data_IF_483242795235
#
_entry.id   IF_483242795235
#
_cell.length_a   1.000
_cell.length_b   1.000
_cell.length_c   1.000
_cell.angle_alpha   90.00
_cell.angle_beta   90.00
_cell.angle_gamma   90.00
#
_symmetry.space_group_name_H-M   'P 1'
#
loop_
_entity.id
_entity.type
_entity.pdbx_description
1 polymer ?
#
# COMPACT_ATOMS: atom_id res chain seq x y z
N UNK A 1 -14.85 4.44 16.94
CA UNK A 1 -15.09 4.73 15.18
C UNK A 1 -14.86 3.73 14.04
N UNK A 2 -15.16 2.66 14.05
CA UNK A 2 -15.38 1.14 13.39
C UNK A 2 -14.93 1.79 11.78
N UNK A 3 -13.58 1.78 11.59
CA UNK A 3 -13.01 1.80 9.83
C UNK A 3 -12.78 0.08 10.22
N UNK A 4 -13.42 -0.74 9.63
CA UNK A 4 -13.54 -1.89 9.70
C UNK A 4 -13.64 -1.95 7.77
N UNK A 5 -12.22 -2.13 7.75
CA UNK A 5 -11.94 -2.15 5.73
C UNK A 5 -11.77 -3.70 5.94
N UNK A 6 -12.93 -3.31 5.19
CA UNK A 6 -13.42 -5.04 4.27
C UNK A 6 -12.71 -5.18 3.58
N UNK A 7 -11.81 -6.12 2.89
CA UNK A 7 -11.21 -6.36 1.44
C UNK A 7 -11.92 -6.49 0.62
N UNK A 8 -12.07 -6.00 -0.71
CA UNK A 8 -12.86 -6.18 -1.92
C UNK A 8 -13.82 -4.51 -1.61
N UNK A 9 -13.46 -3.66 -1.80
CA UNK A 9 -14.12 -2.65 -2.72
C UNK A 9 -14.37 -2.92 -3.84
N UNK A 10 -15.61 -3.03 -4.72
CA UNK A 10 -15.94 -3.34 -5.78
C UNK A 10 -15.73 -1.95 -6.28
N UNK A 11 -15.39 -1.09 -7.01
CA UNK A 11 -14.82 -0.11 -7.17
C UNK A 11 -16.48 0.71 -7.66
N UNK A 12 -17.16 1.16 -6.86
CA UNK A 12 -18.89 2.10 -7.14
C UNK A 12 -18.77 3.00 -8.02
N UNK A 13 -18.26 2.69 -9.14
CA UNK A 13 -18.38 3.81 -10.06
C UNK A 13 -19.42 4.99 -10.23
N UNK A 14 -19.14 6.15 -10.01
CA UNK A 14 -19.81 7.03 -9.84
C UNK A 14 -19.49 7.53 -11.38
N UNK A 15 -20.54 6.74 -12.42
CA UNK A 15 -20.78 6.97 -13.46
C UNK A 15 -21.18 8.21 -13.54
N UNK A 16 -20.35 9.03 -14.36
CA UNK A 16 -20.88 10.23 -14.54
C UNK A 16 -21.03 10.03 -16.46
N UNK A 17 -21.86 9.64 -16.97
CA UNK A 17 -21.32 10.03 -18.80
C UNK A 17 -21.91 10.90 -19.34
N UNK A 18 -20.85 11.45 -19.72
CA UNK A 18 -20.58 12.43 -20.54
C UNK A 18 -19.56 11.94 -21.80
N UNK A 19 -20.44 12.27 -22.87
CA UNK A 19 -19.74 13.01 -24.17
C UNK A 19 -18.20 13.12 -24.04
N UNK A 20 -17.87 12.52 -25.30
CA UNK A 20 -16.90 12.13 -25.48
C UNK A 20 -15.72 13.67 -25.68
N UNK A 21 -15.31 13.88 -24.21
CA UNK A 21 -14.31 14.69 -23.53
C UNK A 21 -13.75 14.15 -22.61
N UNK A 22 -12.01 14.03 -22.70
CA UNK A 22 -11.75 13.65 -21.02
C UNK A 22 -12.23 14.13 -19.92
N UNK A 23 -12.96 13.57 -19.15
CA UNK A 23 -13.49 14.20 -17.69
C UNK A 23 -11.93 14.29 -16.67
N UNK A 24 -11.79 14.91 -16.67
CA UNK A 24 -10.85 15.67 -15.63
C UNK A 24 -10.92 15.28 -13.48
N UNK A 25 -12.40 14.47 -13.69
CA UNK A 25 -13.07 14.35 -12.31
C UNK A 25 -11.56 13.84 -11.73
N UNK A 26 -10.58 12.70 -11.98
CA UNK A 26 -9.32 12.54 -11.16
C UNK A 26 -8.23 13.52 -10.80
N UNK A 27 -8.52 14.95 -11.61
CA UNK A 27 -7.62 16.14 -11.18
C UNK A 27 -8.34 16.85 -10.14
N UNK A 28 -9.79 16.91 -10.03
CA UNK A 28 -10.27 17.10 -8.71
C UNK A 28 -9.86 16.71 -7.73
N UNK A 29 -9.96 15.78 -7.67
CA UNK A 29 -10.49 14.52 -6.42
C UNK A 29 -8.96 14.48 -5.55
N UNK A 30 -7.81 14.73 -6.47
CA UNK A 30 -6.63 14.38 -6.24
C UNK A 30 -6.23 16.24 -5.33
N UNK A 31 -6.51 17.19 -6.33
CA UNK A 31 -6.32 18.81 -5.84
C UNK A 31 -7.33 18.96 -4.57
N UNK A 32 -8.05 18.16 -4.51
CA UNK A 32 -9.38 18.35 -3.64
C UNK A 32 -8.70 17.37 -2.04
N UNK A 33 -7.97 16.27 -2.34
CA UNK A 33 -7.24 15.84 -1.17
C UNK A 33 -5.99 16.22 -0.69
N UNK A 34 -5.39 16.75 -1.56
CA UNK A 34 -4.11 18.08 -1.07
C UNK A 34 -4.06 19.16 -0.16
N UNK A 35 -5.37 19.54 -1.16
CA UNK A 35 -5.91 20.86 0.19
C UNK A 35 -6.41 20.48 1.53
N UNK A 36 -7.00 19.68 1.77
CA UNK A 36 -6.97 19.15 3.56
C UNK A 36 -6.32 18.78 3.61
N UNK A 37 -5.15 19.16 4.45
CA UNK A 37 -4.24 18.52 5.03
C UNK A 37 -4.33 17.77 6.14
N UNK A 38 -3.70 16.55 6.25
CA UNK A 38 -4.05 15.27 7.14
C UNK A 38 -4.37 15.84 8.59
N UNK A 39 -4.37 15.01 9.55
CA UNK A 39 -4.40 15.68 10.66
C UNK A 39 -3.13 15.40 12.05
N UNK A 40 -2.37 16.14 12.62
CA UNK A 40 -1.50 15.92 13.22
C UNK A 40 -2.09 15.51 14.59
N UNK A 41 -1.49 14.66 15.00
CA UNK A 41 -2.07 13.97 16.87
C UNK A 41 -0.36 13.88 17.84
N UNK A 42 -0.60 13.94 18.99
CA UNK A 42 0.26 14.05 20.01
C UNK A 42 0.28 12.79 20.64
N UNK A 43 0.25 11.64 20.75
CA UNK A 43 0.19 10.67 21.20
C UNK A 43 0.55 10.55 22.76
N UNK A 44 2.07 11.02 22.92
CA UNK A 44 2.66 11.62 23.86
C UNK A 44 1.70 12.43 25.14
N UNK A 45 0.71 13.31 24.39
CA UNK A 45 -0.03 13.98 25.53
C UNK A 45 -1.46 13.54 25.89
N UNK A 46 -1.92 13.04 24.80
CA UNK A 46 -3.45 12.11 24.48
C UNK A 46 -3.36 11.07 25.25
N UNK A 47 -2.31 10.34 25.24
CA UNK A 47 -2.14 8.86 25.89
C UNK A 47 -1.56 8.66 26.94
N UNK A 48 -2.04 8.17 28.39
CA UNK A 48 -1.17 8.35 29.56
C UNK A 48 -0.44 7.11 29.17
N UNK A 49 -0.38 6.05 28.73
CA UNK A 49 0.14 5.01 28.68
C UNK A 49 1.37 5.16 27.85
N UNK A 50 1.56 5.94 27.26
CA UNK A 50 2.66 6.78 26.09
C UNK A 50 3.88 6.97 27.16
N UNK A 51 3.50 7.67 28.41
CA UNK A 51 4.49 8.65 29.51
C UNK A 51 4.83 7.09 30.15
N UNK A 52 4.48 6.50 30.49
CA UNK A 52 4.43 5.48 31.60
C UNK A 52 5.21 3.97 30.69
N UNK A 53 5.06 3.80 29.41
CA UNK A 53 6.16 3.56 28.50
C UNK A 53 7.17 3.84 28.65
N UNK A 54 7.57 5.19 27.98
CA UNK A 54 9.07 6.18 28.34
C UNK A 54 9.34 5.71 29.27
N UNK A 55 8.93 5.92 30.98
CA UNK A 55 9.52 5.47 31.85
C UNK A 55 10.06 4.22 32.62
N UNK A 56 9.60 2.99 31.39
CA UNK A 56 9.62 1.90 31.64
C UNK A 56 11.00 1.57 30.90
N UNK A 57 11.18 2.49 29.58
CA UNK A 57 12.08 2.05 28.55
C UNK A 57 11.96 2.03 27.22
N UNK A 58 10.56 1.77 27.03
CA UNK A 58 9.32 1.63 25.92
C UNK A 58 9.45 2.80 24.90
N UNK A 59 9.65 2.66 24.33
CA UNK A 59 9.83 3.86 23.18
C UNK A 59 8.10 4.71 23.31
N UNK A 60 8.02 5.82 22.44
CA UNK A 60 6.91 6.62 22.99
C UNK A 60 6.39 7.38 21.78
N UNK A 61 5.26 7.35 20.96
CA UNK A 61 4.89 8.51 20.11
C UNK A 61 5.03 9.71 19.98
N UNK A 62 5.74 10.43 19.53
CA UNK A 62 5.66 12.15 20.24
C UNK A 62 4.37 12.86 19.36
N UNK A 63 4.57 12.46 18.10
CA UNK A 63 3.71 13.08 17.14
C UNK A 63 3.32 12.17 16.06
N UNK A 64 2.43 12.19 15.93
CA UNK A 64 1.63 11.64 14.26
C UNK A 64 0.97 12.49 13.24
N UNK A 65 1.04 11.81 11.71
CA UNK A 65 0.81 13.21 10.77
C UNK A 65 -0.46 11.94 9.59
N UNK A 66 -1.27 11.55 9.96
CA UNK A 66 -1.87 10.66 9.27
C UNK A 66 -2.85 11.91 7.88
N UNK A 67 -2.13 10.97 6.66
CA UNK A 67 -2.79 11.82 5.47
C UNK A 67 -4.31 11.43 5.11
N UNK A 68 -4.96 12.57 4.58
CA UNK A 68 -5.92 11.97 4.21
C UNK A 68 -5.93 11.26 3.31
N UNK A 69 -6.67 9.76 2.82
CA UNK A 69 -6.19 8.99 1.68
C UNK A 69 -6.48 9.95 0.10
N UNK A 70 -5.43 9.51 -0.82
CA UNK A 70 -5.45 9.90 -2.36
C UNK A 70 -6.57 9.39 -2.93
N UNK A 71 -7.01 9.47 -3.10
CA UNK A 71 -8.55 8.41 -3.71
C UNK A 71 -8.50 8.98 -5.36
N UNK A 72 -7.96 8.29 -6.48
CA UNK A 72 -8.40 8.30 -7.95
C UNK A 72 -9.00 7.18 -8.66
N UNK A 73 -9.93 7.87 -9.17
CA UNK A 73 -10.99 6.93 -9.91
C UNK A 73 -10.85 7.20 -11.19
N UNK A 74 -10.82 6.62 -12.54
CA UNK A 74 -10.78 7.03 -13.92
C UNK A 74 -12.01 5.93 -14.16
N UNK A 75 -12.52 5.90 -14.98
CA UNK A 75 -13.49 5.26 -15.99
C UNK A 75 -14.00 5.55 -17.57
N UNK A 76 -13.43 4.60 -18.79
CA UNK A 76 -14.35 5.12 -19.60
C UNK A 76 -15.08 4.09 -20.23
N UNK A 77 -16.31 4.57 -20.73
CA UNK A 77 -17.10 3.25 -21.20
C UNK A 77 -17.21 4.02 -22.95
N UNK A 78 -17.25 2.99 -23.88
CA UNK A 78 -17.90 3.17 -24.77
C UNK A 78 -19.24 2.75 -25.15
N UNK A 79 -19.71 2.80 -26.07
CA UNK A 79 -21.60 2.14 -25.93
C UNK A 79 -21.50 2.31 -27.67
N UNK A 80 -21.49 0.93 -28.48
CA UNK A 80 -21.86 0.29 -29.99
C UNK A 80 -23.11 -0.15 -30.38
N UNK A 81 -23.70 0.51 -30.68
CA UNK A 81 -25.11 0.22 -31.09
C UNK A 81 -25.40 -0.39 -32.08
N UNK A 82 -26.58 -1.32 -31.86
CA UNK A 82 -26.24 -3.11 -33.22
C UNK A 82 -27.71 -2.58 -33.71
N UNK A 83 -28.68 -2.48 -32.45
CA UNK A 83 -30.70 -2.68 -33.40
C UNK A 83 -30.83 -1.56 -31.95
N UNK A 84 -31.62 -0.75 -32.59
CA UNK A 84 -32.24 -0.03 -32.06
C UNK A 84 -32.15 0.54 -30.75
N UNK A 85 -32.35 0.44 -29.40
CA UNK A 85 -31.79 0.48 -28.03
C UNK A 85 -30.76 -0.24 -27.85
N UNK A 86 -30.29 -1.87 -28.37
CA UNK A 86 -29.37 -2.51 -27.92
C UNK A 86 -28.11 -2.22 -28.38
N UNK A 87 -27.36 -2.54 -27.72
CA UNK A 87 -25.93 -2.55 -27.82
C UNK A 87 -25.00 -3.53 -27.49
N UNK A 88 -23.92 -3.22 -27.35
CA UNK A 88 -22.73 -3.81 -26.72
C UNK A 88 -22.05 -2.47 -26.09
N UNK A 89 -21.81 -2.75 -25.05
CA UNK A 89 -20.68 -1.55 -24.02
C UNK A 89 -19.52 -2.06 -23.61
N UNK A 90 -18.23 -1.38 -23.75
CA UNK A 90 -16.90 -1.88 -23.31
C UNK A 90 -16.18 -0.69 -22.84
N UNK A 91 -15.91 -0.97 -21.30
CA UNK A 91 -15.72 -0.10 -20.35
C UNK A 91 -14.34 -0.94 -19.84
N UNK A 92 -13.19 0.38 -19.65
CA UNK A 92 -11.96 0.08 -18.74
C UNK A 92 -11.89 1.22 -17.79
N UNK A 93 -11.53 0.67 -16.57
CA UNK A 93 -11.56 1.38 -15.42
C UNK A 93 -10.37 0.82 -14.26
N UNK A 94 -9.68 2.31 -14.25
CA UNK A 94 -8.45 2.34 -13.15
C UNK A 94 -8.73 2.68 -11.91
N UNK A 95 -8.62 2.62 -10.34
CA UNK A 95 -8.52 2.73 -9.24
C UNK A 95 -7.17 2.99 -8.55
N UNK A 96 -6.85 3.90 -8.05
CA UNK A 96 -5.87 4.62 -7.12
C UNK A 96 -6.44 4.98 -5.69
N UNK A 97 -5.68 4.17 -4.64
CA UNK A 97 -5.86 4.58 -3.26
C UNK A 97 -4.40 4.70 -2.77
N UNK A 98 -4.33 5.58 -2.19
CA UNK A 98 -2.83 5.72 -1.12
C UNK A 98 -3.11 6.36 -0.01
N UNK A 99 -3.00 5.50 1.25
CA UNK A 99 -3.19 6.09 2.51
C UNK A 99 -2.15 5.99 3.27
N UNK A 100 -1.24 7.12 3.73
CA UNK A 100 -0.25 7.29 4.62
C UNK A 100 0.03 8.02 6.05
N UNK A 101 0.31 7.07 6.66
CA UNK A 101 0.52 8.11 7.94
C UNK A 101 1.91 7.89 8.44
N UNK A 102 2.62 8.98 8.80
CA UNK A 102 3.84 9.44 9.51
C UNK A 102 3.59 9.58 10.95
N UNK A 103 5.04 9.32 11.65
CA UNK A 103 5.55 9.44 13.06
C UNK A 103 6.81 9.86 13.51
N UNK A 104 6.55 10.13 14.38
CA UNK A 104 8.09 10.19 15.09
C UNK A 104 7.94 9.82 16.86
N UNK A 105 8.90 9.09 17.11
CA UNK A 105 9.14 8.46 18.38
C UNK A 105 10.50 9.07 18.61
N UNK A 106 10.53 8.61 20.38
CA UNK A 106 11.35 8.82 21.10
C UNK A 106 12.98 7.42 20.85
N UNK A 107 12.89 7.10 20.22
CA UNK A 107 14.07 6.09 19.52
C UNK A 107 15.22 7.06 18.99
N UNK A 108 15.36 7.84 17.91
CA UNK A 108 16.15 8.19 17.65
C UNK A 108 16.83 9.11 18.78
N UNK A 109 15.98 10.19 19.77
CA UNK A 109 16.60 10.57 20.95
C UNK A 109 16.99 10.16 21.95
N UNK A 110 16.69 8.32 21.82
CA UNK A 110 17.30 7.57 22.84
C UNK A 110 19.06 7.09 22.41
N UNK A 111 18.91 6.69 21.13
CA UNK A 111 19.96 6.48 20.31
C UNK A 111 21.01 7.69 20.22
N UNK A 112 20.29 8.86 20.22
CA UNK A 112 21.18 9.56 20.66
C UNK A 112 21.77 10.20 21.97
N UNK A 113 20.91 9.79 22.83
CA UNK A 113 21.75 9.75 24.14
C UNK A 113 22.86 9.14 24.46
N UNK A 114 22.40 7.69 24.29
CA UNK A 114 23.16 6.53 24.13
C UNK A 114 24.36 6.42 23.65
N UNK A 115 24.79 7.53 22.42
CA UNK A 115 26.02 7.92 21.46
C UNK A 115 26.75 8.84 22.44
N UNK A 116 26.52 9.16 23.47
CA UNK A 116 26.85 10.39 24.70
C UNK A 116 26.94 11.89 23.70
N UNK A 117 25.59 11.63 22.99
CA UNK A 117 25.34 13.21 22.18
C UNK A 117 26.40 13.39 21.20
N UNK A 118 26.66 13.09 20.74
CA UNK A 118 27.51 12.61 19.84
C UNK A 118 27.40 12.74 18.27
N UNK A 119 26.11 11.63 18.07
CA UNK A 119 26.23 11.37 16.32
C UNK A 119 24.29 11.90 16.79
N UNK A 120 24.12 13.35 16.33
CA UNK A 120 23.11 13.96 16.35
C UNK A 120 22.34 13.21 15.07
N UNK A 121 22.85 12.88 13.97
CA UNK A 121 21.72 12.37 12.83
C UNK A 121 20.94 10.92 13.31
N UNK A 122 21.23 10.23 14.82
CA UNK A 122 20.70 9.18 14.86
C UNK A 122 19.28 10.02 15.48
N UNK A 123 18.92 11.28 15.73
CA UNK A 123 17.78 11.50 15.98
C UNK A 123 16.69 11.41 14.79
N UNK A 124 16.74 11.49 13.60
CA UNK A 124 16.42 10.74 12.79
C UNK A 124 15.44 9.74 12.41
N UNK A 125 16.35 8.41 13.43
CA UNK A 125 15.84 7.33 13.33
C UNK A 125 14.67 6.63 14.15
N UNK A 126 13.95 8.49 14.84
CA UNK A 126 12.36 8.65 15.18
C UNK A 126 11.23 8.16 14.56
N UNK A 127 11.98 8.90 13.18
CA UNK A 127 10.93 9.05 12.08
C UNK A 127 10.77 7.90 11.39
N UNK A 128 9.29 7.76 11.26
CA UNK A 128 8.71 6.22 10.53
C UNK A 128 7.43 6.39 10.13
N UNK A 129 7.35 5.69 8.71
CA UNK A 129 6.05 5.44 8.30
C UNK A 129 5.05 4.33 8.74
N UNK A 130 4.08 4.73 9.33
CA UNK A 130 3.13 3.69 9.77
C UNK A 130 3.19 2.58 8.45
N UNK A 131 2.86 1.27 9.04
CA UNK A 131 2.20 0.73 8.50
C UNK A 131 1.08 -0.38 8.91
N UNK A 132 0.49 0.03 9.24
CA UNK A 132 -0.90 -0.26 10.06
C UNK A 132 -1.99 0.88 10.30
N UNK A 133 -3.30 0.29 10.53
CA UNK A 133 -4.18 1.54 10.73
C UNK A 133 -4.48 2.62 10.98
N UNK A 134 -3.13 2.58 12.46
CA UNK A 134 -3.43 3.27 12.93
C UNK A 134 -1.75 4.58 13.16
N UNK A 135 -1.80 5.32 12.84
CA UNK A 135 -0.84 6.79 12.21
C UNK A 135 0.25 6.24 13.79
N UNK A 136 0.26 5.48 14.60
CA UNK A 136 1.05 5.69 15.36
C UNK A 136 1.88 3.68 15.58
N UNK A 137 1.77 3.03 14.98
CA UNK A 137 2.08 1.86 14.34
C UNK A 137 1.14 0.80 14.87
N UNK A 138 0.10 0.81 15.55
CA UNK A 138 -0.85 0.04 16.53
C UNK A 138 -1.86 -0.33 15.24
N UNK A 139 -2.67 -1.54 15.38
CA UNK A 139 -3.80 -1.99 14.92
C UNK A 139 -3.17 -3.07 14.15
N UNK A 140 -4.13 -3.27 12.87
CA UNK A 140 -3.67 -4.07 11.89
C UNK A 140 -2.97 -3.82 10.94
N UNK A 141 -1.60 -4.43 10.30
CA UNK A 141 -1.21 -4.28 9.09
C UNK A 141 -2.39 -4.16 7.45
N UNK A 142 -1.99 -3.23 7.15
CA UNK A 142 -2.62 -2.71 5.67
C UNK A 142 -1.84 -2.14 4.83
N UNK A 143 -2.60 -2.29 3.57
CA UNK A 143 -1.78 -1.55 2.21
C UNK A 143 -1.96 -0.15 2.24
N UNK A 144 -0.66 0.54 2.03
CA UNK A 144 -0.92 1.80 1.83
C UNK A 144 -1.11 2.39 0.63
N UNK A 145 -1.04 1.05 -0.72
CA UNK A 145 -1.43 1.84 -2.00
C UNK A 145 -2.23 0.82 -2.68
N UNK A 146 -3.13 0.90 -3.05
CA UNK A 146 -4.06 -0.15 -3.24
C UNK A 146 -4.40 0.60 -5.24
N UNK A 147 -3.61 -0.99 -6.11
CA UNK A 147 -4.57 -0.25 -7.64
C UNK A 147 -5.30 -1.23 -8.29
N UNK A 148 -6.33 -0.82 -8.43
CA UNK A 148 -7.63 -1.73 -8.74
C UNK A 148 -7.54 -1.45 -10.91
N UNK A 149 -8.00 -2.54 -11.33
CA UNK A 149 -8.12 -2.19 -12.73
C UNK A 149 -9.15 -3.31 -13.15
N UNK A 150 -9.79 -2.47 -14.33
CA UNK A 150 -11.15 -3.15 -14.67
C UNK A 150 -10.76 -3.32 -16.51
N UNK A 151 -11.50 -3.97 -17.26
CA UNK A 151 -12.41 -4.02 -18.36
C UNK A 151 -12.90 -5.01 -18.70
N UNK A 152 -13.63 -4.39 -19.18
CA UNK A 152 -15.61 -5.56 -19.21
C UNK A 152 -15.98 -5.20 -20.26
N UNK A 153 -17.14 -6.21 -20.94
CA UNK A 153 -17.81 -6.00 -22.01
C UNK A 153 -19.29 -6.33 -21.69
N UNK A 154 -19.76 -5.85 -22.47
CA UNK A 154 -21.37 -6.57 -22.15
C UNK A 154 -22.52 -6.22 -22.90
N UNK A 155 -23.67 -6.59 -23.03
CA UNK A 155 -24.88 -6.48 -23.90
C UNK A 155 -25.57 -5.44 -22.70
N UNK A 156 -25.98 -4.02 -23.50
CA UNK A 156 -26.85 -3.07 -23.06
C UNK A 156 -28.05 -2.33 -23.76
N UNK A 157 -29.08 -2.38 -23.21
CA UNK A 157 -30.09 -1.78 -23.48
C UNK A 157 -30.31 -0.44 -23.15
N UNK A 158 -30.19 0.83 -24.18
CA UNK A 158 -29.93 1.70 -23.47
C UNK A 158 -31.14 2.68 -24.50
N UNK A 159 -32.01 2.85 -23.10
CA UNK A 159 -33.28 3.92 -23.15
C UNK A 159 -33.01 5.55 -23.54
N UNK A 160 -31.96 5.71 -22.86
CA UNK A 160 -31.62 7.25 -23.25
C UNK A 160 -31.70 7.67 -21.56
N UNK A 161 -32.72 7.59 -21.11
CA UNK A 161 -33.38 8.11 -19.14
C UNK A 161 -32.92 6.86 -18.82
N UNK A 162 -32.83 5.71 -19.21
CA UNK A 162 -32.26 4.14 -18.42
C UNK A 162 -31.49 3.34 -19.10
N UNK A 163 -30.39 2.93 -18.63
CA UNK A 163 -29.74 1.64 -19.46
C UNK A 163 -29.12 0.98 -18.17
N UNK A 164 -29.68 -0.53 -18.93
CA UNK A 164 -29.05 -1.48 -18.08
C UNK A 164 -28.65 -2.71 -18.86
N UNK A 165 -27.73 -3.75 -18.57
CA UNK A 165 -26.95 -4.63 -18.84
C UNK A 165 -26.69 -5.80 -18.69
N UNK A 166 -26.19 -6.65 -18.98
CA UNK A 166 -24.93 -8.01 -18.35
C UNK A 166 -23.70 -7.64 -19.19
N UNK A 167 -22.98 -7.62 -18.27
CA UNK A 167 -21.86 -7.40 -18.59
C UNK A 167 -20.22 -8.50 -17.91
N UNK A 168 -19.69 -9.21 -18.60
CA UNK A 168 -18.26 -9.82 -18.14
C UNK A 168 -17.14 -9.06 -18.54
N UNK A 169 -16.46 -8.98 -17.26
CA UNK A 169 -14.98 -8.29 -17.14
C UNK A 169 -13.72 -8.96 -16.39
N UNK A 170 -12.41 -8.92 -16.95
CA UNK A 170 -11.59 -9.30 -16.38
C UNK A 170 -11.01 -8.14 -15.28
N UNK A 171 -10.91 -7.93 -13.73
CA UNK A 171 -9.78 -7.54 -13.18
C UNK A 171 -9.16 -7.10 -12.64
N UNK A 172 -8.24 -6.81 -11.89
CA UNK A 172 -6.94 -6.64 -11.23
C UNK A 172 -6.78 -5.46 -9.86
N UNK A 173 -6.85 -6.53 -9.01
CA UNK A 173 -6.67 -5.70 -7.60
C UNK A 173 -4.84 -5.62 -7.45
N UNK A 174 -3.93 -4.75 -6.96
CA UNK A 174 -2.76 -4.82 -6.97
C UNK A 174 -2.62 -4.15 -5.50
N UNK A 175 -1.94 -4.87 -4.33
CA UNK A 175 -1.21 -4.07 -3.03
C UNK A 175 -0.09 -3.78 -2.80
N UNK A 176 0.07 -2.65 -2.13
CA UNK A 176 1.89 -1.88 -2.01
C UNK A 176 1.22 -1.97 -0.09
N UNK A 177 1.91 -2.88 0.40
CA UNK A 177 1.99 -3.10 1.89
C UNK A 177 3.69 -3.02 2.24
N UNK A 178 3.65 -1.93 2.61
CA UNK A 178 5.32 -1.40 3.29
C UNK A 178 5.49 -2.82 4.18
N UNK A 179 7.21 -2.71 3.49
CA UNK A 179 7.74 -4.30 4.04
C UNK A 179 8.26 -3.91 5.51
N UNK A 180 7.93 -4.30 6.78
CA UNK A 180 8.21 -4.00 7.85
C UNK A 180 8.76 -5.51 8.57
N UNK A 181 10.26 -5.37 8.46
CA UNK A 181 10.61 -6.68 8.53
C UNK A 181 10.81 -7.15 10.23
N UNK A 182 10.70 -6.19 11.39
CA UNK A 182 10.68 -6.21 12.39
C UNK A 182 9.44 -6.38 13.00
N UNK A 183 8.19 -6.22 12.18
CA UNK A 183 7.13 -6.19 12.46
C UNK A 183 6.37 -5.28 14.11
N UNK A 184 7.16 -4.19 14.21
CA UNK A 184 6.51 -3.30 15.00
C UNK A 184 5.55 -2.41 14.29
N UNK A 185 5.12 -2.16 13.09
CA UNK A 185 4.05 -1.43 12.63
C UNK A 185 4.74 -0.20 12.55
N UNK A 186 5.91 0.23 12.39
CA UNK A 186 7.01 1.55 11.82
C UNK A 186 8.09 0.99 11.03
N UNK A 187 7.97 1.47 10.00
CA UNK A 187 8.99 1.43 8.69
C UNK A 187 9.93 2.51 8.76
N UNK A 188 10.82 1.93 9.27
CA UNK A 188 11.89 3.55 9.17
C UNK A 188 12.52 3.82 8.25
N UNK A 189 13.32 4.50 7.88
CA UNK A 189 14.16 4.89 6.84
C UNK A 189 15.44 3.92 6.33
N UNK A 190 16.00 3.37 7.62
CA UNK A 190 17.07 2.22 7.31
C UNK A 190 16.54 1.28 7.07
N UNK A 191 15.31 0.72 7.21
CA UNK A 191 14.43 0.13 6.53
C UNK A 191 14.26 -0.05 4.95
N UNK A 192 13.67 1.34 4.73
CA UNK A 192 13.29 1.63 3.68
C UNK A 192 14.13 1.20 2.36
N UNK A 193 15.92 2.34 2.88
CA UNK A 193 17.04 2.57 2.28
C UNK A 193 17.19 0.89 2.43
N UNK A 194 17.45 -0.08 2.72
CA UNK A 194 18.03 -1.72 3.26
C UNK A 194 17.59 -2.04 2.10
N UNK A 195 15.92 -2.62 1.81
CA UNK A 195 15.02 -3.01 1.07
C UNK A 195 15.38 -2.78 -0.26
N UNK A 196 15.92 -1.52 -0.63
CA UNK A 196 16.13 -0.76 -2.03
C UNK A 196 17.26 -1.11 -2.41
N UNK A 197 18.43 -0.86 -1.36
CA UNK A 197 19.93 -1.12 -1.74
C UNK A 197 20.05 -2.71 -2.16
N UNK A 198 19.21 -3.66 -1.14
CA UNK A 198 19.32 -4.96 -1.15
C UNK A 198 18.72 -5.59 -2.52
N UNK A 199 17.58 -5.46 -3.01
CA UNK A 199 17.21 -5.48 -4.44
C UNK A 199 18.03 -5.35 -5.64
N UNK A 200 18.28 -3.78 -5.54
CA UNK A 200 19.54 -3.24 -6.30
C UNK A 200 20.80 -3.87 -6.62
N UNK A 201 21.70 -4.25 -5.21
CA UNK A 201 22.75 -5.16 -5.40
C UNK A 201 22.28 -6.62 -5.71
N UNK A 202 21.81 -7.13 -5.24
CA UNK A 202 21.28 -8.71 -5.01
C UNK A 202 19.94 -9.38 -5.65
N UNK A 203 19.35 -8.04 -5.99
CA UNK A 203 18.00 -8.92 -6.43
C UNK A 203 17.87 -9.02 -7.97
N UNK A 204 16.60 -9.88 -8.36
CA UNK A 204 16.64 -10.09 -9.28
C UNK A 204 15.45 -9.60 -10.85
N UNK A 205 15.11 -7.93 -9.82
CA UNK A 205 14.69 -6.83 -10.40
C UNK A 205 14.93 -5.43 -9.74
N UNK A 206 16.73 -5.87 -10.16
CA UNK A 206 17.26 -4.32 -9.88
C UNK A 206 16.33 -2.89 -10.78
N UNK A 207 16.04 -3.24 -11.39
CA UNK A 207 15.35 -2.22 -12.01
C UNK A 207 13.84 -1.47 -11.55
N UNK A 208 13.43 -2.13 -10.69
CA UNK A 208 12.07 -2.17 -9.54
C UNK A 208 12.51 -2.31 -8.29
N UNK A 209 13.99 -2.07 -7.52
CA UNK A 209 14.55 -1.94 -6.73
C UNK A 209 13.93 -0.69 -5.49
N UNK A 210 13.33 0.26 -6.21
CA UNK A 210 12.24 1.45 -5.19
C UNK A 210 11.31 0.84 -5.07
N UNK A 211 10.85 0.16 -5.41
CA UNK A 211 9.58 -0.59 -5.30
C UNK A 211 9.45 -1.72 -4.02
N UNK A 212 11.02 -2.56 -3.97
CA UNK A 212 10.96 -3.03 -3.06
C UNK A 212 11.11 -2.56 -1.38
N UNK A 213 10.43 -1.52 -1.20
CA UNK A 213 9.98 -1.11 -0.06
C UNK A 213 8.72 -1.68 1.03
N UNK A 214 8.12 -2.25 -0.77
CA UNK A 214 6.60 -2.75 -0.14
C UNK A 214 6.95 -3.94 -0.78
N UNK A 215 5.66 -4.97 0.28
CA UNK A 215 5.57 -5.91 -0.14
C UNK A 215 4.27 -6.25 -1.26
N UNK A 216 4.37 -6.54 -2.64
CA UNK A 216 3.37 -6.28 -3.29
C UNK A 216 3.01 -7.76 -3.60
N UNK A 217 1.57 -7.49 -3.56
CA UNK A 217 0.35 -8.88 -3.79
C UNK A 217 -0.37 -8.50 -4.71
N UNK A 218 -0.90 -9.46 -5.68
CA UNK A 218 -2.20 -9.10 -6.41
C UNK A 218 -2.86 -10.10 -7.05
N UNK A 219 -4.17 -10.04 -7.09
CA UNK A 219 -5.07 -10.99 -7.74
C UNK A 219 -5.60 -10.13 -9.34
N UNK A 220 -5.69 -11.75 -10.00
CA UNK A 220 -6.68 -11.47 -11.33
C UNK A 220 -7.98 -11.99 -11.38
N UNK A 221 -8.92 -11.56 -11.38
CA UNK A 221 -10.30 -12.47 -11.36
C UNK A 221 -10.83 -12.07 -12.40
N UNK A 222 -11.79 -12.87 -13.10
CA UNK A 222 -13.06 -12.89 -13.95
C UNK A 222 -14.45 -12.33 -13.25
N UNK A 223 -15.35 -11.97 -13.31
CA UNK A 223 -16.94 -12.17 -12.98
C UNK A 223 -17.61 -11.47 -14.64
N UNK A 224 -19.16 -12.12 -13.82
CA UNK A 224 -19.97 -11.51 -14.80
C UNK A 224 -21.00 -11.20 -13.75
N UNK A 225 -21.80 -9.94 -14.23
CA UNK A 225 -22.58 -8.84 -13.53
C UNK A 225 -23.78 -8.15 -14.16
N UNK A 226 -24.93 -7.90 -13.52
CA UNK A 226 -26.33 -6.92 -14.15
C UNK A 226 -26.06 -5.79 -13.67
N UNK A 227 -26.50 -4.84 -14.29
CA UNK A 227 -26.39 -3.40 -14.14
C UNK A 227 -27.66 -3.00 -14.69
N UNK A 228 -27.93 -1.73 -14.13
CA UNK A 228 -29.17 -0.99 -14.22
C UNK A 228 -28.76 0.64 -13.74
N UNK A 229 -28.73 1.79 -14.79
CA UNK A 229 -28.32 2.86 -14.58
C UNK A 229 -29.87 3.71 -14.60
N UNK A 230 -30.59 4.70 -13.73
CA UNK A 230 -31.82 5.02 -14.53
C UNK A 230 -30.97 7.29 -13.93
N UNK A 231 -30.95 7.64 -15.24
CA UNK A 231 -30.70 9.27 -15.29
C UNK A 231 -32.44 9.44 -14.79
N UNK A 232 -32.34 10.44 -13.64
CA UNK A 232 -33.30 11.23 -13.57
C UNK A 232 -32.71 12.86 -13.75
N UNK A 233 -33.22 13.83 -14.29
CA UNK A 233 -33.00 14.65 -13.96
C UNK A 233 -31.92 15.62 -13.24
N UNK A 234 -32.62 15.27 -11.63
CA UNK A 234 -31.83 15.78 -10.62
C UNK A 234 -30.97 14.73 -10.13
N UNK A 235 -30.74 13.42 -10.54
CA UNK A 235 -30.11 12.46 -10.16
C UNK A 235 -30.11 11.55 -10.46
N UNK A 236 -28.58 10.12 -10.64
CA UNK A 236 -29.29 9.00 -10.93
C UNK A 236 -29.28 8.21 -10.22
N UNK A 237 -29.87 7.08 -10.44
CA UNK A 237 -29.70 5.60 -9.14
C UNK A 237 -29.21 4.76 -10.21
N UNK A 238 -27.98 3.97 -9.61
CA UNK A 238 -27.22 3.00 -9.98
C UNK A 238 -27.33 1.89 -9.25
N UNK A 239 -27.46 0.44 -9.62
CA UNK A 239 -27.82 -1.03 -9.61
C UNK A 239 -26.55 -1.41 -10.17
N UNK A 240 -25.91 -2.05 -9.40
CA UNK A 240 -25.12 -3.34 -9.77
C UNK A 240 -25.31 -4.88 -8.88
N UNK A 241 -25.53 -6.04 -9.53
CA UNK A 241 -25.06 -7.28 -8.68
C UNK A 241 -24.70 -7.95 -9.46
N UNK A 242 -23.31 -8.65 -8.95
CA UNK A 242 -22.60 -10.11 -9.15
C UNK A 242 -23.50 -10.88 -9.38
N UNK A 243 -23.79 -11.64 -11.21
CA UNK A 243 -24.55 -12.92 -11.39
C UNK A 243 -23.30 -13.92 -10.58
N UNK A 244 -22.05 -13.61 -10.98
CA UNK A 244 -21.25 -15.15 -9.79
C UNK A 244 -20.30 -14.22 -9.38
N UNK A 245 -19.99 -14.99 -8.33
CA UNK A 245 -19.14 -14.88 -7.80
C UNK A 245 -17.75 -14.63 -8.43
N UNK A 246 -16.87 -14.02 -8.01
CA UNK A 246 -15.21 -13.64 -8.65
C UNK A 246 -14.92 -14.74 -8.88
N UNK A 247 -14.27 -15.14 -10.11
CA UNK A 247 -13.28 -16.33 -10.19
C UNK A 247 -11.85 -15.90 -10.25
N UNK A 248 -11.23 -16.10 -9.65
CA UNK A 248 -9.47 -16.09 -9.32
C UNK A 248 -8.82 -16.41 -10.63
N UNK A 249 -8.19 -15.73 -11.27
CA UNK A 249 -7.59 -16.65 -12.64
C UNK A 249 -6.08 -16.84 -12.11
N UNK A 250 -5.88 -15.59 -11.51
CA UNK A 250 -3.97 -15.68 -11.00
C UNK A 250 -4.25 -14.84 -9.18
N UNK A 251 -3.34 -15.32 -8.49
CA UNK A 251 -2.89 -14.94 -7.62
C UNK A 251 -1.24 -14.28 -7.91
N UNK A 252 -0.80 -13.41 -7.53
CA UNK A 252 1.13 -13.44 -7.64
C UNK A 252 1.33 -12.25 -6.27
N UNK A 253 2.45 -12.55 -6.21
CA UNK A 253 3.08 -11.93 -5.65
C UNK A 253 4.60 -11.69 -6.12
N UNK A 254 5.42 -10.44 -5.45
CA UNK A 254 6.33 -9.99 -6.43
C UNK A 254 7.61 -10.15 -5.13
N UNK A 255 8.57 -11.45 -5.67
CA UNK A 255 9.03 -11.99 -4.68
C UNK A 255 10.61 -10.78 -4.67
N UNK A 256 10.88 -9.84 -4.15
CA UNK A 256 11.67 -8.81 -3.67
C UNK A 256 12.49 -9.58 -3.11
N UNK A 257 14.14 -9.19 -2.60
CA UNK A 257 15.20 -9.52 -2.43
C UNK A 257 15.02 -9.05 -0.82
N UNK A 258 14.77 -9.49 0.04
CA UNK A 258 14.99 -8.79 1.43
C UNK A 258 16.28 -8.57 1.93
N UNK A 259 16.86 -7.35 3.34
CA UNK A 259 17.74 -7.28 3.54
C UNK A 259 17.73 -8.36 4.72
N UNK A 260 18.43 -9.43 4.89
CA UNK A 260 18.33 -10.10 5.16
C UNK A 260 19.45 -9.80 6.89
N UNK A 261 18.39 -10.13 8.33
CA UNK A 261 19.76 -9.82 9.29
C UNK A 261 21.10 -10.56 9.58
N UNK A 262 21.94 -9.62 9.13
CA UNK A 262 23.22 -10.50 8.42
C UNK A 262 24.05 -10.66 9.79
N UNK A 263 23.61 -9.90 10.64
CA UNK A 263 24.14 -10.41 11.96
C UNK A 263 23.07 -10.50 13.47
N UNK A 264 23.04 -10.97 14.18
CA UNK A 264 22.94 -10.85 15.58
C UNK A 264 23.52 -11.05 16.66
N UNK A 265 23.20 -10.23 17.72
CA UNK A 265 23.77 -10.42 19.22
C UNK A 265 22.96 -12.04 19.70
N UNK A 266 23.63 -12.97 20.33
CA UNK A 266 23.50 -13.71 20.87
C UNK A 266 24.41 -13.78 22.15
N UNK A 267 24.03 -12.96 23.17
CA UNK A 267 24.68 -12.58 24.10
C UNK A 267 26.05 -11.63 23.93
N UNK A 268 27.24 -11.84 24.00
CA UNK A 268 28.18 -11.30 23.99
C UNK A 268 28.64 -11.65 22.39
N UNK A 269 28.09 -12.68 21.60
CA UNK A 269 28.72 -12.99 20.53
C UNK A 269 27.73 -12.30 19.39
N UNK A 270 28.52 -12.08 18.10
CA UNK A 270 28.18 -11.40 16.92
C UNK A 270 27.45 -13.06 16.52
N UNK A 271 26.70 -13.06 15.60
CA UNK A 271 26.11 -14.27 14.62
C UNK A 271 25.57 -13.68 13.65
N UNK A 272 26.68 -14.06 12.25
CA UNK A 272 26.70 -13.33 10.86
C UNK A 272 25.55 -14.62 10.30
N UNK A 273 24.52 -13.99 9.84
CA UNK A 273 23.63 -14.64 8.96
C UNK A 273 24.02 -14.89 7.71
N UNK A 274 25.04 -15.66 7.07
CA UNK A 274 24.70 -14.88 5.20
C UNK A 274 23.77 -15.64 4.49
N UNK A 275 22.85 -15.30 3.93
CA UNK A 275 22.11 -15.68 3.30
C UNK A 275 22.51 -16.40 1.61
N UNK A 276 21.91 -17.52 1.34
CA UNK A 276 22.54 -17.90 0.32
C UNK A 276 23.15 -17.20 -0.77
N UNK A 277 22.92 -16.56 -1.06
CA UNK A 277 23.98 -15.22 -1.86
C UNK A 277 24.64 -14.76 -2.08
N UNK A 278 25.25 -14.98 -0.26
CA UNK A 278 26.19 -14.10 0.35
C UNK A 278 27.31 -15.42 0.29
N UNK A 279 26.76 -16.77 0.11
CA UNK A 279 27.73 -17.86 0.42
C UNK A 279 29.08 -18.30 -0.74
N UNK A 280 28.09 -17.79 -1.99
CA UNK A 280 28.73 -17.62 -3.31
C UNK A 280 29.97 -16.76 -3.21
N UNK A 281 29.90 -15.73 -2.62
CA UNK A 281 31.21 -14.72 -2.81
C UNK A 281 32.40 -14.45 -1.57
N UNK A 282 31.68 -15.38 -0.76
CA UNK A 282 32.78 -15.71 0.66
C UNK A 282 33.54 -16.59 0.05
N UNK A 283 34.21 -17.22 -0.78
CA UNK A 283 34.96 -18.42 -1.25
C UNK A 283 36.52 -17.85 -0.64
N UNK A 284 36.30 -17.63 0.30
CA UNK A 284 37.38 -17.79 1.35
C UNK A 284 37.49 -19.41 2.19
N UNK A 285 38.64 -20.09 2.28
CA UNK A 285 38.30 -21.35 3.10
C UNK A 285 38.46 -21.00 4.51
N UNK A 286 37.39 -20.84 4.82
CA UNK A 286 36.90 -21.15 6.42
C UNK A 286 37.21 -22.22 6.72
N UNK A 287 38.47 -23.25 7.46
CA UNK A 287 38.57 -24.10 8.02
C UNK A 287 39.07 -23.50 9.24
N UNK A 288 38.70 -24.10 10.12
CA UNK A 288 38.69 -24.22 11.78
C UNK A 288 38.62 -22.80 12.20
N UNK A 289 37.63 -22.65 13.05
CA UNK A 289 37.40 -22.24 14.36
C UNK A 289 36.64 -20.29 14.19
N UNK A 290 36.50 -19.90 15.39
CA UNK A 290 35.82 -18.96 15.50
C UNK A 290 36.55 -17.45 14.88
N UNK A 291 37.30 -17.16 14.04
CA UNK A 291 37.89 -15.78 14.13
C UNK A 291 37.03 -14.46 14.24
N UNK A 292 38.21 -14.02 15.34
CA UNK A 292 37.13 -12.40 15.68
C UNK A 292 37.94 -11.78 14.20
N UNK A 293 36.51 -11.10 13.49
CA UNK A 293 36.45 -10.06 13.27
C UNK A 293 37.03 -9.12 13.83
N UNK A 294 37.71 -8.33 13.99
CA UNK A 294 38.64 -6.98 14.16
C UNK A 294 37.60 -5.87 13.00
N UNK A 295 36.97 -5.28 13.75
CA UNK A 295 36.33 -3.90 12.64
C UNK A 295 37.30 -3.04 13.10
N UNK A 296 38.27 -2.40 12.36
CA UNK A 296 39.01 -1.05 12.21
C UNK A 296 38.37 0.21 11.74
#
# INVERSE_FOLDING_TARGET
ADKSRTGGSTPTGNQTSKTPGANNSGSKGVLDSLKNNGSFAFPIISDPSQIFGLLTGKEATLITYDLNPLVVDFEYSQYFPIIGPLGASVTGSLGLEADFAFGFDTLGISQFADSNFRNPELIFNGFYVSDTENPDGTGADVPEVTLSLGLSAGAELNLGVAKGGVAGGVYADVFFNLYDPDSDGKVRVEELIGSVVTEFEYGDFPALAPLAVFDITGEIYAKLFAYLEVDLFLFSIEFSEDITPPITILDFEVPFTRPQQLASFVGDTLQISAGEAAESRLTGDVTDGPERIILG
#
